data_IF_734584552655
#
_entry.id   IF_734584552655
#
_cell.length_a   1.000
_cell.length_b   1.000
_cell.length_c   1.000
_cell.angle_alpha   90.00
_cell.angle_beta   90.00
_cell.angle_gamma   90.00
#
_symmetry.space_group_name_H-M   'P 1'
#
loop_
_entity.id
_entity.type
_entity.pdbx_description
1 polymer ?
#
# COMPACT_ATOMS: atom_id res chain seq x y z
N UNK A 1 6.96 26.63 1.32
CA UNK A 1 6.98 25.20 1.52
C UNK A 1 6.96 24.29 0.13
N UNK A 2 7.09 23.64 -0.43
CA UNK A 2 6.42 22.55 -1.76
C UNK A 2 5.90 21.48 -0.92
N UNK A 3 4.54 21.03 -0.98
CA UNK A 3 4.53 19.54 -0.25
C UNK A 3 5.04 18.99 -1.39
N UNK A 4 5.76 18.23 -1.34
CA UNK A 4 5.65 16.98 -2.52
C UNK A 4 5.13 15.74 -2.44
N UNK A 5 4.30 15.47 -2.80
CA UNK A 5 3.86 13.88 -3.07
C UNK A 5 4.67 12.88 -3.37
N UNK A 6 4.72 11.90 -3.04
CA UNK A 6 5.51 10.38 -3.20
C UNK A 6 4.57 9.81 -3.75
N UNK A 7 4.77 9.44 -5.05
CA UNK A 7 4.07 7.96 -5.56
C UNK A 7 4.67 6.46 -5.03
N UNK A 8 3.49 5.95 -4.22
CA UNK A 8 3.61 4.77 -3.68
C UNK A 8 3.35 3.64 -4.87
N UNK A 9 4.36 2.63 -5.04
CA UNK A 9 4.21 1.38 -5.48
C UNK A 9 4.87 0.14 -4.73
N UNK A 10 5.42 0.35 -3.64
CA UNK A 10 6.40 -0.43 -2.85
C UNK A 10 6.33 -0.42 -1.29
N UNK A 11 5.69 -1.32 -0.36
CA UNK A 11 6.34 -0.76 1.15
C UNK A 11 6.55 -1.85 1.60
N UNK A 12 7.12 -1.44 2.86
CA UNK A 12 7.68 -2.65 3.94
C UNK A 12 6.81 -1.89 4.98
N UNK A 13 6.13 -2.59 5.87
CA UNK A 13 5.74 -2.12 7.39
C UNK A 13 6.54 -3.18 8.54
N UNK A 14 6.92 -2.57 9.53
CA UNK A 14 7.79 -3.06 10.83
C UNK A 14 7.20 -2.44 12.03
N UNK A 15 7.47 -3.31 12.76
CA UNK A 15 7.25 -2.71 14.20
C UNK A 15 8.21 -2.56 15.05
N UNK A 16 8.48 -1.44 15.87
CA UNK A 16 9.25 -1.17 16.72
C UNK A 16 8.63 -0.49 18.17
N UNK A 17 8.81 -1.43 19.43
CA UNK A 17 7.79 -1.19 20.39
C UNK A 17 6.59 -1.47 19.99
N UNK A 18 6.11 -0.03 20.62
CA UNK A 18 4.34 -0.18 20.36
C UNK A 18 3.86 0.49 18.77
N UNK A 19 5.17 1.01 17.88
CA UNK A 19 4.84 1.80 17.32
C UNK A 19 4.68 0.99 15.81
N UNK A 20 4.64 1.76 14.75
CA UNK A 20 4.70 0.99 13.05
C UNK A 20 5.42 1.72 12.59
N UNK A 21 6.03 1.32 11.62
CA UNK A 21 7.18 2.11 10.99
C UNK A 21 6.33 1.36 9.43
N UNK A 22 6.06 2.40 8.67
CA UNK A 22 5.59 2.04 7.53
C UNK A 22 7.10 2.87 6.48
N UNK A 23 7.54 2.10 5.40
CA UNK A 23 8.64 2.31 4.77
C UNK A 23 8.10 2.47 3.36
N UNK A 24 7.72 3.60 2.94
CA UNK A 24 6.30 3.79 1.16
C UNK A 24 7.97 4.04 0.48
N UNK A 25 7.63 3.64 -0.56
CA UNK A 25 8.78 3.17 -1.79
C UNK A 25 8.10 3.44 -3.08
N UNK A 26 8.84 4.70 -3.94
CA UNK A 26 8.64 4.45 -5.64
C UNK A 26 9.78 3.70 -6.05
N UNK A 27 9.05 2.35 -6.64
CA UNK A 27 10.25 1.85 -7.11
C UNK A 27 10.32 1.83 -8.76
N UNK A 28 11.37 1.34 -9.55
CA UNK A 28 11.44 1.18 -10.80
C UNK A 28 12.32 -0.32 -11.07
N UNK A 29 12.04 -0.67 -12.37
CA UNK A 29 13.27 -1.94 -12.71
C UNK A 29 14.54 -0.81 -12.99
N UNK A 30 15.36 -2.01 -12.19
CA UNK A 30 17.25 -1.57 -12.81
C UNK A 30 17.13 -2.49 -13.61
N UNK A 31 17.31 -1.49 -15.32
CA UNK A 31 17.83 -2.51 -16.37
C UNK A 31 18.80 -1.67 -16.45
N UNK A 32 20.03 -3.02 -16.28
CA UNK A 32 21.27 -2.83 -16.45
C UNK A 32 21.89 -2.99 -18.10
N UNK A 33 22.59 -2.57 -19.06
CA UNK A 33 23.34 -3.06 -20.25
C UNK A 33 23.88 -3.42 -20.42
N UNK A 34 23.89 -4.56 -20.68
CA UNK A 34 25.35 -5.00 -20.78
C UNK A 34 25.61 -5.46 -22.18
N UNK A 35 26.41 -4.32 -22.75
CA UNK A 35 27.28 -4.79 -23.69
C UNK A 35 26.28 -4.97 -24.95
N UNK A 36 27.23 -4.82 -26.44
CA UNK A 36 26.28 -4.75 -27.76
C UNK A 36 26.14 -6.20 -28.26
N UNK A 37 24.73 -6.76 -28.18
CA UNK A 37 24.08 -8.28 -28.30
C UNK A 37 23.63 -8.44 -27.59
N UNK A 38 24.00 -8.50 -26.07
CA UNK A 38 23.28 -9.11 -24.93
C UNK A 38 21.96 -8.17 -24.61
N UNK A 39 21.02 -9.30 -24.18
CA UNK A 39 19.78 -8.58 -24.15
C UNK A 39 19.56 -7.86 -22.57
N UNK A 40 19.17 -6.91 -22.21
CA UNK A 40 19.40 -6.42 -20.78
C UNK A 40 18.98 -7.16 -19.56
N UNK A 41 20.15 -6.82 -19.02
CA UNK A 41 19.39 -7.78 -17.43
C UNK A 41 18.84 -6.75 -16.47
N UNK A 42 17.94 -7.73 -15.96
CA UNK A 42 16.85 -6.85 -15.39
C UNK A 42 17.54 -7.27 -13.94
N UNK A 43 17.67 -6.36 -13.38
CA UNK A 43 18.45 -6.46 -11.79
C UNK A 43 17.20 -6.21 -11.11
N UNK A 44 18.02 -6.10 -9.75
CA UNK A 44 16.78 -5.47 -8.48
C UNK A 44 15.90 -4.40 -8.98
N UNK A 45 14.97 -3.85 -8.10
CA UNK A 45 14.08 -2.79 -8.37
C UNK A 45 15.01 -1.79 -8.20
N UNK A 46 15.29 -0.71 -8.58
CA UNK A 46 15.31 0.79 -8.01
C UNK A 46 14.97 1.88 -7.54
N UNK A 47 15.08 2.39 -6.26
CA UNK A 47 14.40 2.82 -5.16
C UNK A 47 14.47 4.24 -5.71
N UNK A 48 13.49 5.00 -6.73
CA UNK A 48 13.21 6.37 -6.78
C UNK A 48 13.04 7.09 -5.99
N UNK A 49 12.41 6.78 -4.97
CA UNK A 49 11.60 8.03 -4.10
C UNK A 49 11.32 6.82 -2.43
N UNK A 50 11.64 7.19 -1.40
CA UNK A 50 11.92 6.91 -0.16
C UNK A 50 11.14 7.66 1.11
N UNK A 51 9.78 7.31 1.79
CA UNK A 51 9.69 8.03 2.72
C UNK A 51 8.85 6.99 4.39
N UNK A 52 9.46 7.15 5.05
CA UNK A 52 9.39 7.04 6.37
C UNK A 52 8.68 7.32 6.87
N UNK A 53 7.31 6.89 7.62
CA UNK A 53 6.16 7.12 8.07
C UNK A 53 6.01 6.40 9.74
N UNK A 54 6.36 7.01 10.42
CA UNK A 54 6.10 6.47 12.50
C UNK A 54 5.39 7.21 13.27
N UNK A 55 4.47 5.70 13.56
CA UNK A 55 3.04 5.96 14.32
C UNK A 55 2.87 5.04 15.07
N UNK A 56 2.08 5.65 15.97
CA UNK A 56 1.68 4.91 17.38
C UNK A 56 0.57 3.85 16.60
N UNK A 57 0.37 2.91 17.30
CA UNK A 57 -0.60 1.89 16.85
C UNK A 57 -1.87 2.38 16.60
N UNK A 58 -2.44 2.97 17.97
CA UNK A 58 -3.69 3.43 17.53
C UNK A 58 -3.64 4.22 16.07
N UNK A 59 -3.09 5.44 15.97
CA UNK A 59 -3.45 5.78 14.34
C UNK A 59 -2.96 4.87 13.38
N UNK A 60 -2.18 3.91 13.58
CA UNK A 60 -1.93 2.63 12.26
C UNK A 60 -3.36 1.75 12.27
N UNK A 61 -4.22 1.65 13.22
CA UNK A 61 -5.13 1.18 13.45
C UNK A 61 -6.32 2.15 12.27
N UNK A 62 -6.18 3.47 13.11
CA UNK A 62 -7.82 4.01 12.35
C UNK A 62 -7.30 4.44 10.65
N UNK A 63 -5.99 4.34 10.57
CA UNK A 63 -5.06 4.78 9.23
C UNK A 63 -5.59 3.54 8.15
N UNK A 64 -5.79 2.31 8.78
CA UNK A 64 -5.86 1.04 8.06
C UNK A 64 -7.55 1.06 7.74
N UNK A 65 -8.21 1.71 8.96
CA UNK A 65 -9.58 1.22 8.58
C UNK A 65 -9.86 2.50 7.45
N UNK A 66 -9.51 3.94 7.99
CA UNK A 66 -10.19 5.07 6.68
C UNK A 66 -9.33 4.44 5.01
N UNK A 67 -7.98 3.90 5.16
CA UNK A 67 -7.80 3.59 3.76
C UNK A 67 -8.99 2.11 3.26
N UNK A 68 -9.25 1.45 4.01
CA UNK A 68 -10.22 0.78 3.59
C UNK A 68 -11.54 0.97 2.60
N UNK A 69 -11.83 2.04 3.85
CA UNK A 69 -13.17 3.04 3.54
C UNK A 69 -13.28 3.77 2.14
N UNK A 70 -11.89 4.31 2.28
CA UNK A 70 -11.66 5.57 0.69
C UNK A 70 -11.82 4.11 -0.46
N UNK A 71 -10.95 3.42 -0.25
CA UNK A 71 -10.64 2.10 -1.60
C UNK A 71 -12.10 2.02 -1.47
N UNK A 72 -12.97 1.07 -0.81
CA UNK A 72 -14.29 1.11 -1.26
C UNK A 72 -15.45 1.72 -1.72
N UNK A 73 -14.86 2.93 -1.15
CA UNK A 73 -15.94 4.34 -1.66
C UNK A 73 -15.44 4.29 -3.59
N UNK A 74 -14.08 4.28 -3.89
CA UNK A 74 -13.50 4.56 -5.11
C UNK A 74 -14.08 3.61 -5.61
N UNK A 75 -13.54 1.96 -5.56
CA UNK A 75 -14.13 0.82 -6.36
C UNK A 75 -15.96 1.12 -6.44
N UNK A 76 -16.50 1.33 -5.65
CA UNK A 76 -18.04 1.52 -5.77
C UNK A 76 -18.63 2.71 -7.03
N UNK A 77 -17.71 3.87 -6.73
CA UNK A 77 -17.93 4.79 -7.77
C UNK A 77 -17.61 4.76 -9.08
N UNK A 78 -16.30 3.77 -9.15
CA UNK A 78 -16.01 3.52 -10.43
C UNK A 78 -16.67 2.38 -11.38
N UNK A 79 -16.93 1.59 -10.45
CA UNK A 79 -17.71 0.15 -10.88
C UNK A 79 -16.89 -0.32 -11.20
N UNK A 80 -15.29 -0.57 -10.53
CA UNK A 80 -14.35 -1.21 -10.81
C UNK A 80 -13.70 -1.71 -9.41
N UNK A 81 -13.31 -3.41 -9.18
CA UNK A 81 -12.48 -3.44 -8.31
C UNK A 81 -11.34 -4.32 -8.44
N UNK A 82 -10.52 -3.52 -7.74
CA UNK A 82 -8.99 -3.88 -8.08
C UNK A 82 -9.13 -5.85 -6.84
N UNK A 83 -8.59 -6.63 -7.57
CA UNK A 83 -8.45 -8.20 -7.13
C UNK A 83 -7.32 -8.41 -6.74
N UNK A 84 -7.23 -8.58 -5.22
CA UNK A 84 -5.62 -8.93 -4.73
C UNK A 84 -5.88 -10.96 -5.04
N UNK A 85 -4.26 -11.30 -5.12
CA UNK A 85 -3.77 -12.78 -5.35
C UNK A 85 -4.35 -13.32 -3.98
N UNK A 86 -4.93 -14.51 -4.26
CA UNK A 86 -4.66 -15.56 -3.43
C UNK A 86 -5.47 -15.41 -1.88
N UNK A 87 -5.31 -15.48 -1.05
CA UNK A 87 -5.48 -15.54 0.17
C UNK A 87 -6.01 -14.04 0.77
N UNK A 88 -5.36 -13.13 -0.09
CA UNK A 88 -5.55 -11.72 0.93
C UNK A 88 -6.57 -10.93 -0.17
N UNK A 89 -7.35 -11.47 -1.04
CA UNK A 89 -8.55 -11.17 -1.69
C UNK A 89 -9.70 -11.05 -0.48
N UNK A 90 -9.40 -12.94 -0.22
CA UNK A 90 -10.64 -13.36 1.23
C UNK A 90 -10.27 -12.41 2.68
N UNK A 91 -8.88 -12.38 2.91
CA UNK A 91 -8.86 -11.14 3.86
C UNK A 91 -9.71 -9.88 3.98
N UNK A 92 -9.59 -9.35 2.67
CA UNK A 92 -9.82 -7.97 2.82
C UNK A 92 -11.34 -8.12 2.32
N UNK A 93 -11.67 -8.94 2.28
CA UNK A 93 -13.62 -9.15 2.47
C UNK A 93 -14.02 -9.32 3.21
N UNK A 94 -13.32 -9.83 4.28
CA UNK A 94 -13.73 -10.51 5.69
C UNK A 94 -13.91 -8.87 6.16
N UNK A 95 -12.28 -8.46 6.16
CA UNK A 95 -12.57 -7.65 7.37
C UNK A 95 -13.36 -6.26 6.78
N UNK A 96 -13.50 -6.03 4.92
CA UNK A 96 -14.81 -5.10 4.75
C UNK A 96 -15.65 -5.35 5.42
N UNK A 97 -16.16 -6.61 5.54
CA UNK A 97 -17.88 -6.54 5.74
C UNK A 97 -17.77 -6.40 7.30
N UNK A 98 -16.84 -6.91 7.92
CA UNK A 98 -16.70 -6.28 9.40
C UNK A 98 -17.55 -5.04 10.00
N UNK A 99 -16.15 -4.54 8.53
CA UNK A 99 -16.67 -2.67 9.17
C UNK A 99 -17.96 -2.29 8.55
N UNK A 100 -18.44 -2.52 7.40
CA UNK A 100 -19.84 -2.08 7.39
C UNK A 100 -20.92 -2.85 8.24
N UNK A 101 -20.49 -3.91 8.67
CA UNK A 101 -21.41 -4.26 9.96
C UNK A 101 -21.64 -3.36 10.83
N UNK A 102 -20.25 -3.56 11.51
CA UNK A 102 -19.81 -2.14 12.62
C UNK A 102 -20.85 -0.82 12.36
N UNK A 103 -20.89 -0.35 11.30
CA UNK A 103 -21.37 0.92 10.65
C UNK A 103 -22.93 0.79 10.85
N UNK A 104 -23.63 -0.17 10.03
CA UNK A 104 -24.79 -0.19 10.50
C UNK A 104 -25.71 -0.48 11.34
N UNK A 105 -24.44 -1.11 12.68
CA UNK A 105 -24.96 -1.37 13.86
C UNK A 105 -25.10 -0.10 14.46
N UNK A 106 -24.53 0.62 14.65
CA UNK A 106 -23.93 2.08 15.38
C UNK A 106 -24.55 3.47 14.48
N UNK A 107 -25.18 3.47 13.60
CA UNK A 107 -25.97 4.32 13.19
C UNK A 107 -27.28 4.53 13.00
#
# INVERSE_FOLDING_TARGET
>A
MSNKATFVNNFTISAQNMNVILDAKCTAPNIEKSGYGTPPVFDAHKIIDENYLFMPIGVAKELAISLMQVINDIEKRSNFRVRLNGEKQAYWDEALRAIEEYKANNE
#
